data_IF_582116803536
#
_entry.id   IF_582116803536
#
_cell.length_a   1.000
_cell.length_b   1.000
_cell.length_c   1.000
_cell.angle_alpha   90.00
_cell.angle_beta   90.00
_cell.angle_gamma   90.00
#
_symmetry.space_group_name_H-M   'P 1'
#
loop_
_entity.id
_entity.type
_entity.pdbx_description
1 polymer ?
#
# COMPACT_ATOMS: atom_id res chain seq x y z
N UNK A 1 -17.85 -18.59 -16.24
CA UNK A 1 -16.14 -18.37 -16.25
C UNK A 1 -15.78 -17.68 -17.83
N UNK A 2 -16.69 -17.45 -18.94
CA UNK A 2 -16.12 -16.57 -20.07
C UNK A 2 -16.50 -14.85 -20.23
N UNK A 3 -17.70 -14.69 -19.01
CA UNK A 3 -18.44 -13.42 -18.36
C UNK A 3 -16.67 -12.94 -17.49
N UNK A 4 -16.27 -13.43 -17.11
CA UNK A 4 -14.95 -13.03 -15.68
C UNK A 4 -13.96 -12.71 -16.22
N UNK A 5 -13.75 -13.18 -18.01
CA UNK A 5 -12.65 -13.37 -18.97
C UNK A 5 -12.68 -11.78 -19.36
N UNK A 6 -14.07 -11.46 -19.52
CA UNK A 6 -14.18 -9.88 -20.29
C UNK A 6 -14.38 -8.90 -19.52
N UNK A 7 -14.24 -8.95 -18.48
CA UNK A 7 -14.33 -8.14 -17.28
C UNK A 7 -12.73 -6.99 -17.47
N UNK A 8 -11.41 -7.92 -17.22
CA UNK A 8 -10.16 -7.48 -17.26
C UNK A 8 -9.82 -7.08 -18.72
N UNK A 9 -10.71 -7.05 -19.63
CA UNK A 9 -10.30 -7.02 -21.00
C UNK A 9 -10.55 -5.27 -21.71
N UNK A 10 -10.81 -4.61 -21.13
CA UNK A 10 -10.71 -3.20 -22.06
C UNK A 10 -9.21 -2.68 -21.45
N UNK A 11 -8.64 -2.29 -22.55
CA UNK A 11 -7.17 -2.28 -23.12
C UNK A 11 -7.17 -0.83 -21.56
N UNK A 12 -8.12 0.09 -21.17
CA UNK A 12 -7.41 0.98 -20.62
C UNK A 12 -7.37 0.49 -18.86
N UNK A 13 -8.56 -0.40 -18.21
CA UNK A 13 -8.34 -1.19 -17.06
C UNK A 13 -6.70 -1.86 -17.36
N UNK A 14 -6.06 -2.65 -18.21
CA UNK A 14 -4.98 -3.15 -17.85
C UNK A 14 -4.07 -2.13 -17.86
N UNK A 15 -4.32 -0.97 -19.04
CA UNK A 15 -2.99 0.24 -18.63
C UNK A 15 -2.99 0.72 -17.45
N UNK A 16 -4.02 1.19 -16.67
CA UNK A 16 -4.27 1.66 -15.30
C UNK A 16 -3.38 0.74 -14.10
N UNK A 17 -3.78 -0.86 -14.46
CA UNK A 17 -3.59 -1.65 -13.90
C UNK A 17 -1.51 -1.64 -13.68
N UNK A 18 -1.35 -1.85 -14.53
CA UNK A 18 0.24 -1.57 -15.00
C UNK A 18 0.83 -0.43 -14.44
N UNK A 19 0.20 1.02 -14.71
CA UNK A 19 0.82 1.57 -13.84
C UNK A 19 1.00 1.75 -12.63
N UNK A 20 -0.09 1.09 -12.16
CA UNK A 20 -0.21 0.80 -10.55
C UNK A 20 0.91 0.16 -10.36
N UNK A 21 1.01 -1.10 -10.87
CA UNK A 21 2.37 -2.07 -10.25
C UNK A 21 3.66 -1.73 -10.89
N UNK A 22 3.66 -0.55 -11.63
CA UNK A 22 4.77 0.07 -11.99
C UNK A 22 5.24 1.51 -10.82
N UNK A 23 4.17 1.73 -10.40
CA UNK A 23 4.60 2.75 -9.15
C UNK A 23 4.92 2.07 -8.05
N UNK A 24 4.29 0.80 -7.71
CA UNK A 24 4.22 0.15 -6.60
C UNK A 24 6.09 -0.28 -6.62
N UNK A 25 6.40 -0.88 -7.57
CA UNK A 25 7.62 -1.44 -8.06
C UNK A 25 8.63 -0.31 -7.94
N UNK A 26 8.76 0.72 -8.28
CA UNK A 26 9.46 2.28 -8.23
C UNK A 26 9.32 2.37 -6.89
N UNK A 27 7.84 2.31 -6.25
CA UNK A 27 8.19 3.04 -4.76
C UNK A 27 9.28 1.93 -3.98
N UNK A 28 8.98 0.80 -4.23
CA UNK A 28 9.86 -0.23 -3.35
C UNK A 28 11.05 -0.06 -3.79
N UNK A 29 11.42 -0.17 -5.33
CA UNK A 29 12.95 -0.01 -5.43
C UNK A 29 13.45 1.29 -4.46
N UNK A 30 12.81 2.27 -4.32
CA UNK A 30 13.64 3.36 -4.13
C UNK A 30 13.43 3.36 -2.59
N UNK A 31 12.79 2.14 -1.77
CA UNK A 31 13.30 2.04 -0.57
C UNK A 31 14.28 1.17 -0.19
N UNK A 32 14.48 0.23 -1.02
CA UNK A 32 15.35 -1.01 -1.01
C UNK A 32 17.01 -0.16 -1.45
N UNK A 33 17.16 1.00 -2.17
CA UNK A 33 18.25 1.23 -2.94
C UNK A 33 19.18 1.86 -1.61
N UNK A 34 18.96 2.45 -0.36
CA UNK A 34 20.16 2.88 0.47
C UNK A 34 20.38 1.58 0.36
N UNK A 35 19.67 0.26 1.02
CA UNK A 35 20.61 -0.94 1.23
C UNK A 35 21.20 -1.64 0.19
N UNK A 36 20.96 -1.41 -0.92
CA UNK A 36 21.60 -1.75 -2.32
C UNK A 36 23.15 -0.93 -2.52
N UNK A 37 23.04 0.35 -2.09
CA UNK A 37 24.80 1.49 -2.14
C UNK A 37 25.03 0.98 -0.98
N UNK A 38 24.75 0.42 0.19
CA UNK A 38 25.58 0.05 1.36
C UNK A 38 25.95 -1.49 1.46
N UNK A 39 25.37 -2.55 0.56
CA UNK A 39 25.63 -3.66 0.28
C UNK A 39 25.74 -3.78 -0.96
N UNK A 40 26.68 -2.78 -2.03
CA UNK A 40 26.76 -3.66 -3.06
C UNK A 40 27.65 -4.58 -3.96
N UNK A 41 28.60 -4.99 -3.00
CA UNK A 41 29.54 -6.42 -2.94
C UNK A 41 28.47 -7.55 -3.51
N UNK A 42 26.93 -7.57 -2.78
CA UNK A 42 26.34 -8.65 -2.48
C UNK A 42 25.59 -8.69 -3.62
N UNK A 43 25.74 -7.51 -4.94
CA UNK A 43 25.27 -7.47 -6.15
C UNK A 43 25.81 -7.60 -7.10
N UNK A 44 26.76 -7.56 -7.14
CA UNK A 44 28.12 -7.71 -8.49
C UNK A 44 27.71 -8.89 -9.56
N UNK A 45 26.99 -9.47 -8.79
CA UNK A 45 26.93 -11.31 -9.96
C UNK A 45 25.25 -10.94 -10.34
N UNK A 46 24.68 -10.08 -10.11
CA UNK A 46 23.14 -9.84 -9.94
C UNK A 46 23.17 -8.41 -11.32
N UNK A 47 23.93 -7.42 -10.47
CA UNK A 47 23.81 -6.14 -11.23
C UNK A 47 24.71 -6.41 -12.68
N UNK A 48 24.69 -5.67 -13.71
CA UNK A 48 25.75 -5.47 -14.30
C UNK A 48 26.39 -4.21 -14.43
N UNK A 49 28.14 -4.92 -14.76
CA UNK A 49 28.95 -3.65 -14.69
C UNK A 49 28.75 -2.20 -14.49
N UNK A 50 28.08 -1.61 -15.37
CA UNK A 50 27.74 -0.25 -15.89
C UNK A 50 26.79 0.37 -14.85
N UNK A 51 25.85 -0.46 -14.45
CA UNK A 51 25.64 0.19 -13.05
C UNK A 51 26.50 -0.40 -11.77
N UNK A 52 26.23 -0.76 -11.39
CA UNK A 52 27.86 -1.05 -10.42
C UNK A 52 28.72 -0.14 -10.24
N UNK A 53 29.19 0.17 -11.64
CA UNK A 53 30.50 1.53 -11.42
C UNK A 53 29.70 2.96 -11.49
N UNK A 54 28.08 3.13 -11.27
CA UNK A 54 27.46 4.18 -11.05
C UNK A 54 27.45 4.17 -9.92
N UNK A 55 27.06 3.27 -8.96
CA UNK A 55 26.73 2.70 -7.39
C UNK A 55 28.21 3.37 -6.96
N UNK A 56 29.33 2.71 -7.41
CA UNK A 56 30.95 3.02 -6.97
C UNK A 56 31.12 4.75 -6.88
N UNK A 57 30.19 5.25 -8.18
CA UNK A 57 30.71 6.62 -8.41
C UNK A 57 30.30 7.70 -7.29
N UNK A 58 28.81 6.77 -7.02
CA UNK A 58 27.86 7.53 -5.69
C UNK A 58 28.51 7.54 -4.68
N UNK A 59 29.24 6.35 -4.30
CA UNK A 59 29.86 6.49 -3.15
C UNK A 59 30.73 7.15 -3.06
N UNK A 60 31.72 7.49 -4.12
CA UNK A 60 32.72 8.35 -4.23
C UNK A 60 32.38 9.78 -3.90
N UNK A 61 31.75 9.94 -4.59
CA UNK A 61 30.79 11.37 -4.51
C UNK A 61 29.98 11.69 -2.85
N UNK A 62 29.86 10.50 -2.44
CA UNK A 62 29.04 10.92 -0.68
C UNK A 62 30.55 11.15 0.31
N UNK A 63 31.45 10.16 -0.56
CA UNK A 63 32.31 10.55 0.50
C UNK A 63 33.53 11.44 0.50
N UNK A 64 33.26 11.96 -0.68
CA UNK A 64 34.00 13.49 -1.30
C UNK A 64 32.92 14.41 -0.28
N UNK A 65 32.00 14.66 -0.46
CA UNK A 65 31.04 15.44 -0.08
C UNK A 65 31.56 15.49 1.71
N UNK A 66 31.47 14.43 2.61
CA UNK A 66 31.28 14.15 3.53
C UNK A 66 32.49 14.62 4.01
N UNK A 67 33.79 14.61 3.43
CA UNK A 67 35.73 14.99 3.78
C UNK A 67 35.55 16.58 3.70
N UNK A 68 34.65 17.31 3.16
CA UNK A 68 34.80 18.10 2.50
C UNK A 68 33.78 19.46 3.11
N UNK A 69 32.74 18.89 4.07
CA UNK A 69 31.71 19.53 5.26
C UNK A 69 31.72 19.16 6.50
N UNK A 70 31.91 20.26 7.06
CA UNK A 70 31.55 20.33 8.87
C UNK A 70 29.59 20.10 9.05
N UNK A 71 29.13 19.25 9.25
CA UNK A 71 27.66 18.78 8.61
C UNK A 71 26.32 19.41 8.87
N UNK A 72 26.79 20.68 9.31
CA UNK A 72 26.08 21.75 9.78
C UNK A 72 25.15 23.00 9.01
N UNK A 73 25.29 23.03 7.79
CA UNK A 73 24.65 23.76 6.44
C UNK A 73 23.54 23.41 5.63
N UNK A 74 23.75 21.99 6.11
CA UNK A 74 22.67 20.84 4.76
C UNK A 74 21.61 21.39 4.47
N UNK A 75 20.55 21.73 5.55
CA UNK A 75 19.19 22.23 5.56
C UNK A 75 18.84 23.09 5.35
N UNK A 76 19.88 24.37 5.07
CA UNK A 76 19.55 25.63 4.19
C UNK A 76 19.92 25.24 2.49
N UNK A 77 20.65 24.34 2.24
CA UNK A 77 20.81 23.98 0.78
C UNK A 77 19.78 23.77 -0.04
N UNK A 78 19.05 22.74 0.86
CA UNK A 78 17.79 21.83 -0.10
C UNK A 78 16.57 22.80 -0.30
N UNK A 79 16.35 23.86 0.20
CA UNK A 79 14.87 25.22 -0.07
C UNK A 79 16.33 25.86 -1.43
N UNK A 80 17.20 26.12 -1.06
CA UNK A 80 17.78 26.69 -2.39
C UNK A 80 18.01 26.31 -3.59
N UNK A 81 18.16 24.43 -3.66
CA UNK A 81 18.36 23.95 -4.99
C UNK A 81 17.38 24.33 -6.01
N UNK A 82 17.64 25.21 -7.15
CA UNK A 82 17.03 25.34 -8.32
C UNK A 82 16.25 24.48 -8.66
N UNK A 83 14.98 24.38 -8.92
CA UNK A 83 13.79 23.46 -9.71
C UNK A 83 14.63 23.12 -10.89
N UNK A 84 15.96 23.29 -11.52
CA UNK A 84 16.18 23.21 -13.05
C UNK A 84 16.50 21.66 -13.23
N UNK A 85 14.72 22.10 -14.37
CA UNK A 85 14.54 20.43 -15.06
C UNK A 85 15.39 19.95 -16.01
N UNK A 86 16.31 21.03 -16.88
CA UNK A 86 17.30 20.25 -17.71
C UNK A 86 18.71 20.16 -17.51
N UNK A 87 19.37 19.43 -17.87
CA UNK A 87 20.96 19.04 -18.18
C UNK A 87 21.16 17.63 -17.38
N UNK A 88 21.45 16.69 -18.39
CA UNK A 88 22.66 16.01 -18.16
C UNK A 88 23.89 16.75 -18.35
N UNK A 89 25.09 16.90 -17.09
CA UNK A 89 26.36 17.37 -17.04
C UNK A 89 26.91 16.43 -16.33
N UNK A 90 28.01 15.84 -16.46
CA UNK A 90 29.05 15.12 -16.40
C UNK A 90 29.82 16.02 -15.17
N UNK A 91 30.15 15.70 -13.90
CA UNK A 91 31.03 16.05 -12.84
C UNK A 91 32.40 16.78 -13.41
N UNK A 92 32.31 18.05 -13.26
CA UNK A 92 33.68 18.85 -13.78
C UNK A 92 34.16 19.05 -12.38
N UNK A 93 35.35 19.17 -11.76
CA UNK A 93 36.17 19.54 -11.10
C UNK A 93 36.75 20.70 -10.42
N UNK A 94 36.84 21.39 -11.50
CA UNK A 94 37.31 22.81 -12.31
C UNK A 94 35.96 23.65 -11.65
N UNK A 95 34.98 23.70 -11.56
CA UNK A 95 33.65 24.38 -10.65
C UNK A 95 33.80 24.31 -9.14
N UNK A 96 34.70 23.52 -8.91
CA UNK A 96 35.23 23.37 -7.29
C UNK A 96 36.33 24.17 -6.65
N UNK A 97 35.75 25.56 -6.53
CA UNK A 97 36.65 26.21 -5.57
C UNK A 97 35.92 27.18 -4.28
N UNK A 98 34.82 27.05 -4.48
CA UNK A 98 33.72 28.02 -3.77
C UNK A 98 32.77 27.85 -2.99
N UNK A 99 31.79 28.30 -2.23
CA UNK A 99 30.21 27.54 -1.49
C UNK A 99 29.23 27.24 -2.45
N UNK A 100 29.69 27.19 -4.26
CA UNK A 100 29.44 26.23 -5.03
C UNK A 100 29.43 25.17 -4.92
N UNK A 101 30.30 24.72 -4.19
CA UNK A 101 30.71 22.74 -4.31
C UNK A 101 29.97 22.19 -3.68
N UNK A 102 29.12 22.71 -2.42
CA UNK A 102 28.23 21.49 -1.75
C UNK A 102 27.11 21.76 -2.41
N UNK A 103 26.33 23.06 -3.35
CA UNK A 103 25.13 22.75 -4.32
C UNK A 103 25.66 21.49 -5.35
N UNK A 104 26.82 22.13 -6.04
CA UNK A 104 27.38 21.06 -7.10
C UNK A 104 27.47 19.25 -6.62
N UNK A 105 27.86 18.94 -4.90
CA UNK A 105 27.83 17.48 -5.05
C UNK A 105 26.37 17.20 -4.42
N UNK A 106 25.74 18.10 -3.66
CA UNK A 106 24.25 17.81 -4.09
C UNK A 106 23.59 17.24 -5.16
N UNK A 107 23.74 18.48 -5.70
CA UNK A 107 23.29 17.76 -7.50
C UNK A 107 23.53 16.62 -7.86
N UNK A 108 25.10 16.13 -8.16
CA UNK A 108 26.04 15.40 -8.50
C UNK A 108 25.49 14.08 -7.91
N UNK A 109 25.44 14.18 -6.58
CA UNK A 109 24.55 12.94 -5.81
C UNK A 109 23.18 12.48 -6.45
N UNK A 110 22.19 13.62 -6.51
CA UNK A 110 20.87 13.36 -6.80
C UNK A 110 20.90 12.62 -8.61
N UNK A 111 21.76 13.45 -9.24
CA UNK A 111 22.22 13.25 -10.43
C UNK A 111 22.49 11.11 -10.08
N UNK A 112 23.17 10.84 -9.94
CA UNK A 112 23.52 9.61 -9.47
C UNK A 112 23.12 8.46 -8.50
N UNK A 113 21.58 9.13 -8.34
CA UNK A 113 20.47 8.38 -7.50
C UNK A 113 19.75 8.15 -8.63
N UNK A 114 19.45 9.06 -9.29
CA UNK A 114 18.59 9.45 -10.86
C UNK A 114 19.11 8.04 -11.75
N UNK A 115 20.56 7.86 -12.04
CA UNK A 115 21.07 7.49 -12.88
C UNK A 115 20.82 5.93 -12.38
N UNK A 116 21.19 5.34 -11.13
CA UNK A 116 21.05 4.06 -10.33
C UNK A 116 19.49 3.54 -10.59
N UNK A 117 18.68 4.89 -10.15
CA UNK A 117 17.79 3.87 -10.57
C UNK A 117 17.00 4.05 -11.89
N UNK A 118 17.23 4.63 -12.91
CA UNK A 118 17.15 4.65 -13.77
C UNK A 118 17.45 3.24 -14.50
N UNK A 119 18.37 2.50 -14.31
CA UNK A 119 19.06 1.50 -15.01
C UNK A 119 18.44 0.57 -14.28
N UNK A 120 18.31 0.60 -13.04
CA UNK A 120 17.60 -0.82 -12.00
C UNK A 120 15.62 -0.78 -12.20
N UNK A 121 15.20 0.43 -12.79
CA UNK A 121 13.90 0.20 -13.30
C UNK A 121 14.15 -0.50 -14.49
N UNK A 122 14.62 -0.07 -15.62
CA UNK A 122 14.95 -0.83 -17.18
C UNK A 122 15.17 -2.50 -17.10
N UNK A 123 15.61 -2.91 -15.86
CA UNK A 123 16.04 -4.24 -15.65
C UNK A 123 15.15 -4.86 -14.94
N UNK A 124 13.85 -5.43 -14.85
CA UNK A 124 12.75 -5.54 -14.42
C UNK A 124 12.77 -7.08 -13.83
N UNK A 125 13.82 -7.76 -14.32
CA UNK A 125 14.30 -9.05 -13.86
C UNK A 125 15.39 -9.17 -12.25
N UNK A 126 15.86 -7.95 -12.62
CA UNK A 126 16.78 -7.33 -11.88
C UNK A 126 16.25 -7.39 -10.08
N UNK A 127 15.11 -6.70 -10.45
CA UNK A 127 14.32 -6.55 -9.06
C UNK A 127 14.29 -7.18 -8.17
N UNK A 128 13.23 -8.72 -8.52
CA UNK A 128 12.89 -9.50 -7.83
C UNK A 128 14.37 -10.72 -6.96
N UNK A 129 15.11 -10.80 -8.45
CA UNK A 129 16.92 -11.41 -7.48
C UNK A 129 17.43 -10.57 -6.76
N UNK A 130 17.10 -8.88 -6.82
CA UNK A 130 18.20 -8.28 -5.39
C UNK A 130 16.55 -8.56 -4.62
N UNK A 131 15.51 -8.28 -4.44
CA UNK A 131 14.61 -8.73 -3.11
C UNK A 131 14.89 -10.09 -2.57
N UNK A 132 15.19 -11.23 -3.22
CA UNK A 132 15.30 -12.47 -3.03
C UNK A 132 16.98 -12.83 -2.12
N UNK A 133 18.32 -11.63 -2.73
CA UNK A 133 19.27 -11.66 -2.21
C UNK A 133 18.75 -10.82 -0.71
N UNK A 134 18.41 -10.05 -0.86
CA UNK A 134 17.98 -9.23 0.44
C UNK A 134 17.13 -10.02 1.31
N UNK A 135 16.32 -10.92 1.45
CA UNK A 135 15.52 -11.48 1.93
C UNK A 135 16.75 -12.56 2.99
N UNK A 136 17.19 -12.87 1.65
CA UNK A 136 18.47 -14.47 2.28
C UNK A 136 19.25 -14.13 3.23
N UNK A 137 19.14 -12.49 3.18
CA UNK A 137 20.38 -11.81 4.35
C UNK A 137 19.60 -10.95 4.98
N UNK A 138 18.05 -11.08 5.51
CA UNK A 138 17.61 -10.24 6.07
C UNK A 138 18.04 -8.73 6.49
N UNK A 139 18.16 -7.98 5.33
CA UNK A 139 18.91 -6.69 4.98
C UNK A 139 17.19 -6.22 4.18
N UNK A 140 16.26 -6.76 4.07
CA UNK A 140 14.78 -6.26 3.30
C UNK A 140 14.50 -5.16 4.27
N UNK A 141 14.42 -4.12 4.48
CA UNK A 141 13.72 -2.64 4.77
C UNK A 141 12.36 -3.11 5.26
N UNK A 142 11.41 -3.16 6.38
CA UNK A 142 10.10 -2.96 6.60
C UNK A 142 9.74 -2.12 5.84
N UNK A 143 8.62 -2.90 5.11
CA UNK A 143 7.92 -1.78 3.97
C UNK A 143 6.72 -1.06 4.50
N UNK A 144 7.24 0.23 3.79
CA UNK A 144 6.66 1.76 4.76
C UNK A 144 5.31 1.46 4.17
N UNK A 145 4.31 2.56 4.98
CA UNK A 145 3.15 2.42 5.21
C UNK A 145 2.30 3.04 3.68
N UNK A 146 3.16 4.00 3.10
CA UNK A 146 2.59 4.38 1.81
C UNK A 146 2.55 3.57 0.67
N UNK A 147 3.75 2.61 0.67
CA UNK A 147 3.45 1.21 -0.10
C UNK A 147 2.41 0.08 -0.15
N UNK A 148 1.87 0.05 1.49
CA UNK A 148 0.55 -0.77 1.62
C UNK A 148 -0.36 0.13 1.15
N UNK A 149 -0.46 1.34 1.16
CA UNK A 149 -1.64 1.75 1.23
C UNK A 149 -1.74 1.88 -0.68
N UNK A 150 -0.64 2.09 -1.42
CA UNK A 150 -0.36 1.90 -2.56
C UNK A 150 -1.23 0.63 -3.43
N UNK A 151 -0.86 -0.46 -2.45
CA UNK A 151 -1.19 -2.00 -2.92
C UNK A 151 -2.62 -1.54 -2.88
N UNK A 152 -3.56 -1.37 -1.50
CA UNK A 152 -4.62 -1.31 -1.43
C UNK A 152 -5.41 -0.62 -2.17
N UNK A 153 -4.74 0.63 -2.83
CA UNK A 153 -5.67 1.36 -3.74
C UNK A 153 -5.53 0.62 -4.61
N UNK A 154 -4.58 -0.18 -5.60
CA UNK A 154 -4.52 -0.92 -6.52
C UNK A 154 -5.76 -2.28 -6.48
N UNK A 155 -5.63 -2.67 -5.73
CA UNK A 155 -6.37 -3.57 -5.09
C UNK A 155 -7.91 -3.39 -5.24
N UNK A 156 -7.98 -2.42 -4.25
CA UNK A 156 -9.83 -1.39 -4.57
C UNK A 156 -9.89 -0.81 -5.98
N UNK A 157 -8.68 -0.51 -6.87
CA UNK A 157 -8.93 -0.08 -8.10
C UNK A 157 -9.44 -1.10 -9.08
N UNK A 158 -9.02 -1.93 -8.80
CA UNK A 158 -9.10 -4.04 -9.60
C UNK A 158 -10.05 -4.40 -8.96
N UNK A 159 -11.01 -4.04 -8.10
CA UNK A 159 -12.53 -4.70 -7.46
C UNK A 159 -13.36 -3.90 -8.25
N UNK A 160 -13.57 -2.59 -8.14
CA UNK A 160 -14.02 -1.60 -8.75
C UNK A 160 -13.60 -1.95 -10.27
N UNK A 161 -12.90 -2.11 -11.14
CA UNK A 161 -12.57 -2.58 -12.36
C UNK A 161 -12.96 -3.75 -12.95
N UNK A 162 -13.31 -4.47 -12.34
CA UNK A 162 -14.03 -5.79 -12.51
C UNK A 162 -15.60 -5.73 -11.66
N UNK A 163 -16.57 -4.49 -11.67
CA UNK A 163 -17.94 -3.86 -10.69
C UNK A 163 -18.02 -3.44 -11.98
N UNK A 164 -19.31 -3.97 -12.82
CA UNK A 164 -19.95 -2.67 -14.03
C UNK A 164 -21.20 -2.16 -12.93
N UNK A 165 -21.53 -0.88 -12.99
CA UNK A 165 -22.03 -0.09 -13.00
C UNK A 165 -23.84 -0.55 -12.61
N UNK A 166 -23.91 -2.13 -13.74
CA UNK A 166 -25.51 -2.63 -13.37
C UNK A 166 -25.29 -3.43 -11.88
N UNK A 167 -24.19 -4.48 -12.04
CA UNK A 167 -24.23 -5.05 -11.01
C UNK A 167 -23.95 -4.59 -9.89
N UNK A 168 -23.43 -3.23 -9.31
CA UNK A 168 -23.51 -2.39 -8.25
C UNK A 168 -25.01 -2.24 -8.00
N UNK A 169 -25.46 -1.96 -9.19
CA UNK A 169 -27.62 -1.45 -8.75
C UNK A 169 -28.12 -2.73 -8.10
N UNK A 170 -27.85 -3.82 -8.93
CA UNK A 170 -28.10 -5.19 -8.76
C UNK A 170 -28.11 -5.50 -7.43
N UNK A 171 -26.98 -5.09 -6.53
CA UNK A 171 -26.26 -5.70 -5.74
C UNK A 171 -26.62 -4.50 -4.77
N UNK A 172 -27.53 -2.87 -4.73
CA UNK A 172 -28.13 -2.44 -3.90
C UNK A 172 -29.37 -2.21 -3.89
N UNK A 173 -30.25 -2.67 -4.76
CA UNK A 173 -31.31 -3.43 -5.32
C UNK A 173 -31.11 -4.69 -4.32
N UNK A 174 -30.94 -5.66 -4.51
CA UNK A 174 -30.71 -6.29 -3.52
C UNK A 174 -30.72 -6.59 -2.06
N UNK A 175 -29.96 -5.52 -1.12
CA UNK A 175 -29.46 -5.20 -0.11
C UNK A 175 -30.65 -4.07 0.41
N UNK A 176 -31.47 -3.51 -0.54
CA UNK A 176 -32.66 -2.30 0.28
C UNK A 176 -33.43 -3.73 0.41
N UNK A 177 -33.98 -4.55 -0.82
CA UNK A 177 -34.54 -5.90 -0.50
C UNK A 177 -34.98 -6.85 -0.11
N UNK A 178 -33.58 -7.04 1.18
CA UNK A 178 -33.33 -7.61 2.05
C UNK A 178 -33.40 -6.55 3.58
N UNK A 179 -33.18 -5.34 3.45
CA UNK A 179 -33.32 -4.64 4.56
C UNK A 179 -35.00 -4.12 4.88
N UNK A 180 -35.96 -4.59 3.90
CA UNK A 180 -37.40 -4.44 3.67
C UNK A 180 -38.13 -5.49 4.22
N UNK A 181 -37.31 -6.82 3.96
CA UNK A 181 -37.65 -7.96 4.64
C UNK A 181 -37.18 -8.45 6.09
N UNK A 182 -35.99 -7.62 6.14
CA UNK A 182 -35.69 -7.97 7.66
C UNK A 182 -36.41 -6.51 8.39
N UNK A 183 -36.59 -5.57 8.16
CA UNK A 183 -37.31 -5.12 9.15
C UNK A 183 -38.83 -5.48 8.86
N UNK A 184 -39.64 -6.17 8.24
CA UNK A 184 -40.73 -6.92 8.33
C UNK A 184 -40.38 -8.10 8.88
N UNK A 185 -39.86 -9.07 9.14
CA UNK A 185 -39.21 -9.47 9.72
C UNK A 185 -39.21 -9.47 11.60
N UNK A 186 -38.62 -8.60 11.38
CA UNK A 186 -38.51 -8.04 12.84
C UNK A 186 -39.80 -7.56 13.75
N UNK A 187 -40.53 -7.06 12.97
CA UNK A 187 -41.64 -6.21 13.41
C UNK A 187 -43.08 -7.70 13.70
N UNK A 188 -42.14 -8.46 12.99
CA UNK A 188 -43.29 -10.10 13.17
C UNK A 188 -42.67 -10.96 14.37
N UNK A 189 -41.06 -10.69 14.68
CA UNK A 189 -40.67 -11.13 15.76
C UNK A 189 -41.13 -10.78 17.41
N UNK A 190 -41.09 -9.46 16.84
CA UNK A 190 -41.76 -8.75 18.43
C UNK A 190 -43.15 -9.13 18.28
N UNK A 191 -43.88 -9.10 17.20
CA UNK A 191 -45.56 -9.63 17.37
C UNK A 191 -45.55 -11.15 18.08
N UNK A 192 -44.69 -11.89 17.59
CA UNK A 192 -44.86 -13.07 18.15
C UNK A 192 -44.14 -13.29 19.31
N UNK A 193 -43.17 -12.87 20.20
CA UNK A 193 -42.36 -12.49 21.42
C UNK A 193 -43.93 -11.73 22.36
N UNK A 194 -44.45 -10.98 21.60
CA UNK A 194 -45.62 -10.58 22.30
C UNK A 194 -46.91 -11.10 22.92
N UNK A 195 -47.04 -11.60 21.84
CA UNK A 195 -48.47 -13.01 21.83
C UNK A 195 -47.66 -14.62 23.19
N UNK A 196 -46.68 -14.90 22.76
CA UNK A 196 -45.84 -15.35 23.44
C UNK A 196 -45.84 -15.06 25.05
N UNK A 197 -45.02 -13.95 25.43
CA UNK A 197 -45.66 -13.45 26.74
C UNK A 197 -47.16 -13.60 27.31
N UNK A 198 -47.46 -13.05 26.54
CA UNK A 198 -49.26 -12.42 27.04
C UNK A 198 -49.63 -14.55 27.47
N UNK A 199 -49.46 -15.32 26.22
CA UNK A 199 -49.99 -16.47 26.55
C UNK A 199 -49.28 -17.34 28.18
N UNK A 200 -47.64 -16.99 27.78
CA UNK A 200 -47.12 -17.10 29.62
C UNK A 200 -47.79 -16.88 30.61
N UNK A 201 -48.01 -15.38 30.56
CA UNK A 201 -48.79 -14.74 31.78
C UNK A 201 -49.93 -15.32 32.30
N UNK A 202 -51.22 -15.44 31.26
CA UNK A 202 -52.41 -16.57 31.46
C UNK A 202 -52.16 -17.66 31.83
N UNK A 203 -51.10 -18.19 31.28
CA UNK A 203 -51.18 -19.42 31.92
C UNK A 203 -50.53 -19.75 33.50
N UNK A 204 -49.40 -18.67 33.70
CA UNK A 204 -48.90 -18.65 35.10
C UNK A 204 -50.26 -18.22 35.99
N UNK A 205 -51.04 -17.61 35.59
CA UNK A 205 -52.31 -16.60 36.44
C UNK A 205 -53.00 -17.98 36.55
N UNK A 206 -53.51 -18.78 35.49
CA UNK A 206 -53.99 -20.42 35.78
C UNK A 206 -53.71 -21.39 36.73
N UNK A 207 -52.38 -21.39 36.84
CA UNK A 207 -51.53 -22.71 37.46
C UNK A 207 -51.89 -21.53 38.91
N UNK A 208 -51.25 -20.05 39.29
CA UNK A 208 -51.63 -19.29 40.49
C UNK A 208 -53.35 -20.07 41.08
N UNK A 209 -54.35 -20.09 39.99
CA UNK A 209 -55.60 -20.08 40.84
C UNK A 209 -55.41 -22.04 41.04
N UNK A 210 -55.43 -22.44 40.33
CA UNK A 210 -55.57 -24.19 40.64
C UNK A 210 -54.69 -24.58 41.88
N UNK A 211 -53.17 -23.98 41.78
CA UNK A 211 -52.58 -23.81 43.34
C UNK A 211 -53.22 -23.25 44.53
N UNK A 212 -54.01 -22.27 44.49
CA UNK A 212 -55.07 -21.29 45.73
C UNK A 212 -56.32 -22.65 45.66
N UNK A 213 -56.60 -22.90 44.95
CA UNK A 213 -58.07 -23.90 45.16
C UNK A 213 -57.44 -25.20 45.86
N UNK A 214 -56.27 -25.78 45.68
CA UNK A 214 -55.79 -26.96 46.00
C UNK A 214 -55.13 -26.64 47.32
N UNK A 215 -54.58 -25.51 47.42
CA UNK A 215 -54.75 -25.18 49.70
C UNK A 215 -55.51 -24.88 49.64
N UNK A 216 -56.85 -24.57 49.59
CA UNK A 216 -58.28 -23.67 50.39
C UNK A 216 -58.67 -25.58 50.31
N UNK A 217 -58.56 -26.39 49.17
CA UNK A 217 -59.50 -27.50 49.76
C UNK A 217 -58.90 -28.90 50.73
N UNK A 218 -57.58 -28.33 50.86
CA UNK A 218 -56.61 -29.28 51.66
C UNK A 218 -56.65 -28.58 53.08
N UNK A 219 -56.84 -27.36 53.10
CA UNK A 219 -57.05 -26.93 54.73
C UNK A 219 -58.29 -26.86 55.42
N UNK A 220 -59.62 -27.18 54.85
CA UNK A 220 -60.73 -27.61 54.87
C UNK A 220 -61.78 -28.60 55.34
#
# INVERSE_FOLDING_TARGET
>A
MIFLLVKLSTIETQRIMVVFDDLVQKMELIEILPVIVSHADLFKSTIDTETMNEINRHEQLKHALETNTPLQSVTNIIEKLPQFENYTRCFDKALSRNANEHIAYHYYIQQSIRNILRRLVHQQNHFDNIKRILQSKKLLPPQKDVIKLLKMLRDSAMERFLTTPLEEREKDDQIKSLNTRLSSNETIIAKLEKELNDAIADRDAEVCLEDFFRYFIVCH
#
